data_IF_764114668226
#
_entry.id   IF_764114668226
#
_cell.length_a   1.000
_cell.length_b   1.000
_cell.length_c   1.000
_cell.angle_alpha   90.00
_cell.angle_beta   90.00
_cell.angle_gamma   90.00
#
_symmetry.space_group_name_H-M   'P 1'
#
loop_
_entity.id
_entity.type
_entity.pdbx_description
1 polymer ?
#
# COMPACT_ATOMS: atom_id res chain seq x y z
N UNK A 1 0.20 16.19 13.35
CA UNK A 1 -0.14 14.83 12.83
C UNK A 1 0.77 13.88 12.96
N UNK A 2 0.21 12.98 14.04
CA UNK A 2 1.32 11.89 14.91
C UNK A 2 1.42 10.71 13.63
N UNK A 3 2.49 10.24 12.75
CA UNK A 3 2.97 8.64 12.35
C UNK A 3 3.49 8.03 13.68
N UNK A 4 2.83 6.55 13.17
CA UNK A 4 4.10 5.59 13.45
C UNK A 4 3.07 4.29 12.84
N UNK A 5 3.82 3.10 13.64
CA UNK A 5 3.58 1.89 13.12
C UNK A 5 2.50 0.91 13.75
N UNK A 6 1.63 0.35 13.54
CA UNK A 6 1.01 -0.65 14.25
C UNK A 6 0.22 -1.30 13.64
N UNK A 7 0.20 -2.22 14.67
CA UNK A 7 -0.85 -3.67 13.94
C UNK A 7 -2.20 -3.38 13.55
N UNK A 8 -2.93 -3.57 12.75
CA UNK A 8 -4.30 -3.74 12.34
C UNK A 8 -4.97 -5.18 12.26
N UNK A 9 -5.71 -5.02 13.21
CA UNK A 9 -6.38 -6.32 13.10
C UNK A 9 -7.62 -6.01 11.97
N UNK A 10 -7.99 -7.24 10.80
CA UNK A 10 -9.02 -7.19 10.11
C UNK A 10 -10.06 -8.26 10.11
N UNK A 11 -10.93 -8.06 11.11
CA UNK A 11 -12.19 -9.59 11.77
C UNK A 11 -12.34 -9.58 10.63
N UNK A 12 -13.09 -9.10 9.93
CA UNK A 12 -13.94 -10.52 8.69
C UNK A 12 -12.91 -10.99 7.76
N UNK A 13 -11.74 -10.86 7.52
CA UNK A 13 -10.68 -11.32 6.86
C UNK A 13 -9.89 -12.20 7.86
N UNK A 14 -10.16 -12.30 9.09
CA UNK A 14 -9.05 -13.09 9.79
C UNK A 14 -7.96 -12.65 9.90
N UNK A 15 -7.67 -11.58 9.29
CA UNK A 15 -6.33 -10.87 9.52
C UNK A 15 -5.41 -9.85 10.27
N UNK A 16 -4.29 -9.77 10.73
CA UNK A 16 -3.86 -9.12 11.21
C UNK A 16 -2.40 -8.40 10.66
N UNK A 17 -2.25 -7.13 9.85
CA UNK A 17 -1.04 -6.54 9.12
C UNK A 17 -0.61 -5.49 9.62
N UNK A 18 1.00 -5.43 10.01
CA UNK A 18 1.33 -4.21 10.60
C UNK A 18 1.67 -3.21 9.04
N UNK A 19 1.17 -1.74 9.77
CA UNK A 19 1.10 -0.90 9.15
C UNK A 19 1.68 0.77 9.63
N UNK A 20 2.65 1.42 8.80
CA UNK A 20 2.40 2.43 9.36
C UNK A 20 1.32 3.63 8.71
N UNK A 21 1.07 4.55 9.86
CA UNK A 21 -0.21 5.14 9.53
C UNK A 21 -0.05 6.71 10.23
N UNK A 22 -0.90 7.63 9.52
CA UNK A 22 -1.37 8.76 10.42
C UNK A 22 -2.23 8.95 11.13
N UNK A 23 -2.34 9.39 12.28
CA UNK A 23 -3.29 9.79 12.95
C UNK A 23 -4.33 11.14 12.75
N UNK A 24 -5.28 11.07 12.56
CA UNK A 24 -5.99 12.37 11.81
C UNK A 24 -6.97 13.06 13.01
N UNK A 25 -7.27 12.09 14.07
CA UNK A 25 -7.97 12.44 15.35
C UNK A 25 -8.74 11.65 15.30
N UNK A 26 -9.97 11.57 16.39
CA UNK A 26 -11.21 10.95 16.15
C UNK A 26 -11.11 9.57 15.58
N UNK A 27 -10.49 8.73 16.36
CA UNK A 27 -10.39 7.10 15.76
C UNK A 27 -9.94 7.10 14.21
N UNK A 28 -9.73 7.77 13.63
CA UNK A 28 -9.53 8.02 12.10
C UNK A 28 -7.98 8.18 11.64
N UNK A 29 -7.37 6.75 11.21
CA UNK A 29 -6.39 7.26 10.85
C UNK A 29 -5.94 6.60 8.95
N UNK A 30 -4.91 7.56 8.20
CA UNK A 30 -4.64 7.70 7.03
C UNK A 30 -3.50 6.59 6.70
N UNK A 31 -3.87 5.37 6.23
CA UNK A 31 -2.78 4.67 5.96
C UNK A 31 -1.71 4.85 4.72
N UNK A 32 -0.07 4.97 5.54
CA UNK A 32 0.45 5.18 4.73
C UNK A 32 1.15 4.24 4.26
N UNK A 33 0.84 2.56 4.32
CA UNK A 33 1.46 1.66 3.96
C UNK A 33 0.22 0.61 3.49
N UNK A 34 0.39 -0.24 2.50
CA UNK A 34 -1.07 -1.29 2.07
C UNK A 34 -0.48 -2.18 3.06
N UNK A 35 -1.90 -2.74 3.51
CA UNK A 35 -2.28 -3.79 4.92
C UNK A 35 -2.10 -5.15 3.55
N UNK A 36 -1.36 -5.60 3.36
CA UNK A 36 -1.10 -7.06 2.31
C UNK A 36 -2.02 -8.03 2.63
N UNK A 37 -3.03 -8.78 1.53
CA UNK A 37 -3.85 -9.85 1.73
C UNK A 37 -5.20 -8.94 2.53
N UNK A 38 -5.57 -7.58 2.69
CA UNK A 38 -6.43 -7.23 3.14
C UNK A 38 -7.12 -6.74 1.92
N UNK A 39 -8.27 -7.06 2.12
CA UNK A 39 -9.01 -6.56 0.80
C UNK A 39 -10.25 -5.26 0.96
N UNK A 40 -10.50 -5.04 2.28
CA UNK A 40 -11.33 -4.17 2.93
C UNK A 40 -10.83 -2.40 3.04
N UNK A 41 -9.23 -2.67 3.08
CA UNK A 41 -8.71 -1.40 2.47
C UNK A 41 -7.30 -1.21 1.78
N UNK A 42 -7.16 0.23 1.25
CA UNK A 42 -5.51 0.01 0.68
C UNK A 42 -5.01 0.93 1.05
N UNK A 43 -3.54 1.13 0.64
CA UNK A 43 -2.56 2.85 0.48
C UNK A 43 -3.20 3.73 0.60
N UNK A 44 -3.49 4.81 0.87
CA UNK A 44 -3.92 6.46 1.10
C UNK A 44 -5.29 6.16 1.61
N UNK A 45 -6.04 5.21 1.90
CA UNK A 45 -7.80 5.20 2.58
C UNK A 45 -7.07 6.28 4.06
N UNK A 46 -8.48 6.65 4.19
CA UNK A 46 -8.90 7.25 5.96
C UNK A 46 -9.60 5.87 6.44
N UNK A 47 -8.92 4.80 7.29
CA UNK A 47 -9.82 4.34 8.32
C UNK A 47 -10.61 4.76 9.67
N UNK A 48 -11.67 4.29 9.84
CA UNK A 48 -11.96 4.20 11.44
C UNK A 48 -11.62 3.01 11.60
N UNK A 49 -10.54 3.03 12.92
CA UNK A 49 -10.28 1.84 14.20
C UNK A 49 -10.02 2.11 15.40
N UNK A 50 -10.38 1.28 15.79
CA UNK A 50 -10.83 1.44 17.87
C UNK A 50 -9.28 1.08 17.84
N UNK A 51 -8.82 1.87 19.41
CA UNK A 51 -7.84 1.02 19.69
C UNK A 51 -7.19 -0.27 19.91
N UNK A 52 -7.28 -1.48 20.39
CA UNK A 52 -7.47 -2.61 21.18
C UNK A 52 -6.57 -2.63 22.31
N UNK A 53 -4.99 -1.92 21.70
CA UNK A 53 -3.89 -1.69 22.81
C UNK A 53 -3.13 -0.79 21.51
N UNK A 54 -2.33 -0.09 22.92
CA UNK A 54 -1.03 1.13 22.41
C UNK A 54 -0.86 0.92 20.88
N UNK A 55 -0.03 -0.15 20.16
CA UNK A 55 0.41 -0.58 19.16
C UNK A 55 -0.78 -1.57 18.58
N UNK A 56 -1.98 -1.50 18.87
CA UNK A 56 -3.11 -2.44 18.10
C UNK A 56 -4.30 -1.82 17.68
N UNK A 57 -4.37 -1.49 16.30
CA UNK A 57 -5.82 -1.10 15.67
C UNK A 57 -6.53 -2.54 15.77
N UNK A 58 -8.21 -2.34 15.56
CA UNK A 58 -9.04 -3.19 15.24
C UNK A 58 -9.69 -1.97 14.35
N UNK A 59 -9.99 -2.51 13.37
CA UNK A 59 -10.64 -2.06 11.62
C UNK A 59 -12.00 -2.02 11.41
N UNK A 60 -12.78 -0.95 11.26
CA UNK A 60 -13.91 -0.98 11.50
C UNK A 60 -14.63 -0.22 9.78
N UNK A 61 -13.96 0.35 9.80
CA UNK A 61 -14.44 0.33 8.20
C UNK A 61 -13.29 1.44 7.41
N UNK A 62 -13.15 1.52 6.24
CA UNK A 62 -12.93 3.00 5.17
C UNK A 62 -13.97 3.99 5.44
N UNK A 63 -13.57 5.17 5.82
CA UNK A 63 -14.45 6.36 5.78
C UNK A 63 -14.20 7.28 5.14
N UNK A 64 -13.13 7.28 3.69
CA UNK A 64 -12.16 7.70 3.14
C UNK A 64 -11.68 7.08 2.17
N UNK A 65 -12.11 6.93 0.96
CA UNK A 65 -11.46 5.64 -0.12
C UNK A 65 -10.07 6.67 -0.67
N UNK A 66 -9.43 6.20 -1.04
CA UNK A 66 -8.05 6.78 -1.75
C UNK A 66 -8.40 6.19 -3.28
N UNK A 67 -8.24 7.49 -4.20
CA UNK A 67 -8.12 7.90 -5.75
C UNK A 67 -7.32 6.87 -6.46
N UNK A 68 -6.85 5.79 -5.89
CA UNK A 68 -5.47 5.15 -6.16
C UNK A 68 -5.79 4.14 -6.83
N UNK A 69 -5.89 3.66 -8.15
CA UNK A 69 -5.68 2.23 -8.32
C UNK A 69 -4.55 1.39 -8.27
N UNK A 70 -4.72 0.06 -7.86
CA UNK A 70 -3.37 -0.88 -7.85
C UNK A 70 -3.26 -1.93 -8.78
N UNK A 71 -2.25 -1.49 -9.38
CA UNK A 71 -1.11 -2.66 -9.75
C UNK A 71 -0.90 -3.66 -9.40
N UNK A 72 -1.09 -5.20 -9.57
CA UNK A 72 -0.23 -5.91 -8.69
C UNK A 72 0.51 -6.87 -9.36
N UNK A 73 1.91 -7.22 -9.29
CA UNK A 73 2.82 -8.29 -10.24
C UNK A 73 3.84 -9.09 -9.35
N UNK A 74 3.93 -10.19 -9.40
CA UNK A 74 4.93 -11.25 -9.14
C UNK A 74 6.00 -11.17 -10.25
N UNK A 75 6.91 -10.73 -9.22
CA UNK A 75 8.35 -10.71 -10.16
C UNK A 75 8.97 -11.54 -9.50
N UNK A 76 10.38 -12.03 -10.60
CA UNK A 76 11.28 -13.26 -9.92
C UNK A 76 12.34 -11.96 -9.07
N UNK A 77 13.09 -12.65 -8.03
CA UNK A 77 14.09 -12.36 -7.75
C UNK A 77 15.01 -11.37 -8.55
N UNK A 78 15.11 -11.87 -9.73
CA UNK A 78 16.46 -11.35 -10.63
C UNK A 78 16.09 -10.57 -11.41
N UNK A 79 14.55 -9.95 -11.59
CA UNK A 79 13.87 -8.91 -11.98
C UNK A 79 13.83 -7.81 -10.95
N UNK A 80 13.61 -8.16 -9.62
CA UNK A 80 13.20 -7.38 -8.72
C UNK A 80 14.75 -6.72 -7.91
N UNK A 81 15.72 -7.29 -8.04
CA UNK A 81 17.00 -7.37 -8.01
C UNK A 81 17.56 -6.66 -9.13
N UNK A 82 16.97 -6.27 -9.87
CA UNK A 82 18.16 -5.59 -11.18
C UNK A 82 18.26 -4.40 -11.14
N UNK A 83 19.21 -3.34 -11.32
CA UNK A 83 19.58 -2.22 -11.74
C UNK A 83 18.47 -1.24 -12.02
N UNK A 84 18.02 -2.27 -13.73
CA UNK A 84 16.69 -1.18 -14.18
C UNK A 84 15.55 -1.36 -13.69
N UNK A 85 15.25 -2.02 -13.03
CA UNK A 85 14.06 -2.28 -12.14
C UNK A 85 14.03 -1.05 -10.85
N UNK A 86 15.42 -1.07 -10.43
CA UNK A 86 15.57 -0.02 -9.20
C UNK A 86 15.65 1.37 -9.70
N UNK A 87 15.95 1.32 -10.94
CA UNK A 87 15.33 2.62 -11.57
C UNK A 87 14.40 3.24 -12.34
N UNK A 88 13.92 2.30 -12.87
CA UNK A 88 11.88 2.47 -13.15
C UNK A 88 11.12 2.47 -11.46
N UNK A 89 11.52 1.78 -10.48
CA UNK A 89 10.39 2.13 -9.09
C UNK A 89 11.02 3.46 -8.77
N UNK A 90 12.11 4.15 -9.15
CA UNK A 90 12.63 5.51 -8.97
C UNK A 90 12.19 6.39 -9.42
N UNK A 91 12.09 6.24 -10.88
CA UNK A 91 10.86 6.90 -12.12
C UNK A 91 9.77 6.87 -11.48
N UNK A 92 9.42 6.30 -11.04
CA UNK A 92 7.89 5.62 -10.23
C UNK A 92 7.56 6.79 -9.56
N UNK A 93 8.64 6.71 -8.28
CA UNK A 93 8.26 7.93 -7.40
C UNK A 93 8.35 8.99 -7.38
N UNK A 94 9.27 9.41 -8.21
CA UNK A 94 9.40 10.83 -8.71
C UNK A 94 8.07 11.22 -9.95
N UNK A 95 7.03 10.72 -9.77
CA UNK A 95 5.40 10.41 -10.69
C UNK A 95 4.59 10.30 -9.48
N UNK A 96 4.81 10.52 -8.62
CA UNK A 96 3.44 10.39 -7.38
C UNK A 96 3.30 9.12 -7.39
N UNK A 97 3.70 8.07 -7.99
CA UNK A 97 3.06 6.21 -7.80
C UNK A 97 3.86 5.85 -6.40
N UNK A 98 3.11 5.66 -5.51
CA UNK A 98 3.62 4.71 -4.52
C UNK A 98 3.41 3.20 -4.91
N UNK A 99 4.69 2.53 -4.56
CA UNK A 99 4.95 0.89 -4.72
C UNK A 99 5.51 0.58 -3.38
N UNK A 100 4.52 -0.67 -3.62
CA UNK A 100 5.12 -1.33 -2.01
C UNK A 100 5.86 -2.57 -2.47
N UNK A 101 6.83 -3.07 -1.85
CA UNK A 101 7.73 -4.33 -1.90
C UNK A 101 7.12 -5.67 -0.65
N UNK A 102 6.32 -6.60 -0.92
CA UNK A 102 6.26 -7.80 -0.03
C UNK A 102 6.80 -9.16 -0.30
N UNK A 103 7.17 -9.87 0.54
CA UNK A 103 7.64 -10.97 0.69
C UNK A 103 9.06 -11.42 -0.56
N UNK A 104 9.52 -10.26 -1.01
CA UNK A 104 10.84 -9.99 -2.24
C UNK A 104 10.39 -9.99 -3.13
N UNK A 105 8.94 -10.61 -3.57
CA UNK A 105 8.63 -10.52 -5.12
C UNK A 105 7.46 -10.33 -5.83
N UNK A 106 6.51 -9.48 -4.48
CA UNK A 106 5.11 -9.27 -4.42
C UNK A 106 5.22 -8.09 -4.43
N UNK A 107 4.94 -7.25 -6.23
CA UNK A 107 5.05 -5.69 -5.92
C UNK A 107 3.22 -5.02 -6.12
N UNK A 108 2.80 -4.03 -5.25
CA UNK A 108 1.74 -3.37 -5.33
C UNK A 108 1.53 -1.52 -5.82
N UNK A 109 1.39 -1.64 -6.88
CA UNK A 109 1.61 -0.29 -7.25
C UNK A 109 0.25 0.46 -7.63
N UNK A 110 0.39 1.80 -6.39
CA UNK A 110 -0.86 2.63 -6.43
C UNK A 110 -0.61 3.72 -6.95
N UNK A 111 -1.72 4.05 -8.00
CA UNK A 111 -1.69 4.75 -9.01
C UNK A 111 -2.90 5.58 -9.16
N UNK A 112 -2.88 6.47 -9.99
CA UNK A 112 -3.38 7.75 -9.87
C UNK A 112 -4.48 6.74 -11.33
N UNK A 113 -5.58 7.65 -11.26
CA UNK A 113 -6.70 7.16 -12.42
C UNK A 113 -6.20 7.28 -13.62
N UNK A 114 -5.73 8.58 -13.99
CA UNK A 114 -4.57 8.98 -15.12
C UNK A 114 -3.70 8.41 -15.94
N UNK A 115 -3.08 7.47 -14.78
CA UNK A 115 -1.89 7.22 -15.08
C UNK A 115 -1.64 5.55 -15.01
N UNK A 116 -2.54 4.99 -14.64
CA UNK A 116 -2.84 3.44 -15.00
C UNK A 116 -2.39 2.95 -16.27
N UNK A 117 -2.59 2.84 -17.21
CA UNK A 117 -2.51 2.20 -18.37
C UNK A 117 -0.56 2.38 -19.19
N UNK A 118 -0.68 3.82 -18.26
CA UNK A 118 0.85 4.37 -18.87
C UNK A 118 2.01 3.60 -17.84
N UNK A 119 1.86 3.49 -16.71
CA UNK A 119 2.75 2.89 -15.40
C UNK A 119 2.42 1.54 -15.54
N UNK A 120 1.18 0.67 -16.29
CA UNK A 120 1.35 -0.68 -16.14
C UNK A 120 2.33 -0.93 -17.51
N UNK A 121 2.09 -0.37 -18.91
CA UNK A 121 3.18 -0.38 -19.93
C UNK A 121 4.65 -0.19 -19.37
N UNK A 122 4.84 0.59 -18.23
CA UNK A 122 6.22 0.70 -17.65
C UNK A 122 6.76 -0.78 -17.33
N UNK A 123 5.92 -0.81 -16.19
CA UNK A 123 6.51 -1.97 -15.45
C UNK A 123 6.71 -3.23 -16.59
N UNK A 124 5.33 -3.36 -17.43
CA UNK A 124 5.80 -4.71 -18.34
C UNK A 124 6.76 -4.58 -18.88
N UNK A 125 7.38 -3.34 -19.62
CA UNK A 125 8.51 -2.98 -20.23
C UNK A 125 9.36 -3.43 -19.63
N UNK A 126 9.23 -3.44 -18.47
CA UNK A 126 10.92 -4.04 -17.59
C UNK A 126 10.96 -5.37 -16.81
N UNK A 127 9.97 -5.96 -17.29
CA UNK A 127 10.07 -7.59 -17.24
C UNK A 127 10.49 -8.37 -17.79
N UNK A 128 10.28 -7.83 -19.13
CA UNK A 128 10.62 -8.40 -20.57
C UNK A 128 12.20 -7.99 -20.34
#
# INVERSE_FOLDING_TARGET
MKRFDTNINFPEEGLTDSCEVEALGDSKFKLLEHPICATQAKYGDVILADYESENKLKFLQVVEASEFEILDFIMSKEISESENFKKLLNSLTKKDVFWQQDFGGIFCFFVKPNQVEKTKQLIQSALD
#
